data_IF_821994047883
#
_entry.id   IF_821994047883
#
_cell.length_a   1.000
_cell.length_b   1.000
_cell.length_c   1.000
_cell.angle_alpha   90.00
_cell.angle_beta   90.00
_cell.angle_gamma   90.00
#
_symmetry.space_group_name_H-M   'P 1'
#
loop_
_entity.id
_entity.type
_entity.pdbx_description
1 polymer ?
#
# COMPACT_ATOMS: atom_id res chain seq x y z
N UNK A 1 7.42 9.95 2.85
CA UNK A 1 7.53 9.42 1.70
C UNK A 1 6.36 8.95 1.19
N UNK A 2 6.68 9.03 -0.31
CA UNK A 2 5.67 8.79 -1.69
C UNK A 2 5.97 7.15 -1.37
N UNK A 3 4.94 6.44 -1.40
CA UNK A 3 4.65 4.96 -1.55
C UNK A 3 3.02 4.92 -2.32
N UNK A 4 3.23 3.57 -2.77
CA UNK A 4 2.00 2.86 -3.68
C UNK A 4 2.22 1.25 -3.39
N UNK A 5 0.20 1.38 -3.21
CA UNK A 5 -0.14 0.32 -3.40
C UNK A 5 -1.09 -0.29 -4.50
N UNK A 6 -0.42 -1.49 -5.35
CA UNK A 6 -1.21 -1.81 -6.43
C UNK A 6 -2.39 -2.83 -6.31
N UNK A 7 -3.19 -2.79 -6.88
CA UNK A 7 -4.44 -3.38 -6.59
C UNK A 7 -5.58 -3.51 -7.53
N UNK A 8 -6.12 -4.39 -8.31
CA UNK A 8 -7.06 -4.79 -8.59
C UNK A 8 -8.32 -3.72 -9.01
N UNK A 9 -8.74 -3.40 -10.00
CA UNK A 9 -9.49 -2.79 -10.29
C UNK A 9 -10.83 -3.15 -9.08
N UNK A 10 -11.42 -4.08 -9.31
CA UNK A 10 -12.36 -4.35 -8.44
C UNK A 10 -12.46 -3.81 -6.41
N UNK A 11 -10.89 -4.33 -5.87
CA UNK A 11 -10.54 -3.81 -4.51
C UNK A 11 -10.72 -2.47 -4.36
N UNK A 12 -9.95 -1.52 -5.70
CA UNK A 12 -9.59 -0.05 -6.12
C UNK A 12 -11.14 0.41 -5.83
N UNK A 13 -11.86 -0.35 -6.12
CA UNK A 13 -13.48 0.64 -6.49
C UNK A 13 -14.07 0.57 -5.01
N UNK A 14 -13.79 -0.62 -4.21
CA UNK A 14 -14.48 -1.00 -3.15
C UNK A 14 -13.95 0.08 -2.18
N UNK A 15 -12.38 -0.06 -2.31
CA UNK A 15 -11.96 1.11 -1.21
C UNK A 15 -11.88 2.46 -1.59
N UNK A 16 -12.14 2.85 -2.76
CA UNK A 16 -12.29 4.37 -2.79
C UNK A 16 -14.24 4.92 -2.57
N UNK A 17 -15.09 3.73 -2.57
CA UNK A 17 -16.96 3.62 -2.58
C UNK A 17 -16.50 3.71 -0.61
N UNK A 18 -15.75 2.73 0.11
CA UNK A 18 -15.92 2.72 1.53
C UNK A 18 -15.19 3.83 2.24
N UNK A 19 -13.97 4.58 1.27
CA UNK A 19 -12.61 5.08 2.15
C UNK A 19 -12.05 4.14 2.66
N UNK A 20 -12.22 2.39 3.54
CA UNK A 20 -11.52 2.05 4.09
C UNK A 20 -10.75 0.90 3.57
N UNK A 21 -9.38 0.93 3.75
CA UNK A 21 -8.50 0.31 3.07
C UNK A 21 -7.50 -0.53 4.43
N UNK A 22 -8.18 -2.14 3.91
CA UNK A 22 -7.99 -2.88 4.97
C UNK A 22 -6.96 -3.73 4.49
N UNK A 23 -6.01 -4.21 5.85
CA UNK A 23 -4.88 -4.95 5.78
C UNK A 23 -4.62 -6.09 5.10
N UNK A 24 -3.65 -6.84 4.52
CA UNK A 24 -3.32 -7.98 3.84
C UNK A 24 -3.24 -8.89 5.40
N UNK A 25 -3.65 -10.04 5.41
CA UNK A 25 -3.49 -11.09 6.12
C UNK A 25 -3.01 -12.44 5.79
N UNK A 26 -2.41 -13.36 6.35
CA UNK A 26 -1.77 -14.83 6.29
C UNK A 26 -2.94 -15.40 5.53
N UNK A 27 -4.02 -15.31 5.63
CA UNK A 27 -5.37 -16.50 4.79
C UNK A 27 -5.43 -15.45 3.52
N UNK A 28 -4.77 -14.21 3.16
CA UNK A 28 -5.12 -13.39 1.83
C UNK A 28 -4.24 -13.28 1.17
N UNK A 29 -3.06 -13.22 1.21
CA UNK A 29 -2.04 -12.62 0.51
C UNK A 29 -0.64 -13.13 0.68
N UNK A 30 -0.01 -13.31 -0.33
CA UNK A 30 1.70 -14.21 -0.63
C UNK A 30 2.60 -13.15 0.24
N UNK A 31 2.23 -11.60 -0.03
CA UNK A 31 3.43 -10.97 0.88
C UNK A 31 3.07 -10.88 2.35
N UNK A 32 2.26 -11.37 2.87
CA UNK A 32 1.64 -11.53 4.67
C UNK A 32 2.82 -12.55 4.69
N UNK A 33 3.58 -13.07 4.43
CA UNK A 33 4.30 -14.34 4.79
C UNK A 33 5.80 -13.37 5.85
N UNK A 34 5.87 -11.82 5.25
CA UNK A 34 6.52 -10.64 6.65
C UNK A 34 5.83 -9.90 7.55
N UNK A 35 4.40 -10.91 7.39
CA UNK A 35 3.27 -10.64 8.41
C UNK A 35 1.92 -9.84 8.11
N UNK A 36 1.26 -9.36 9.13
CA UNK A 36 0.16 -8.82 8.42
C UNK A 36 0.26 -7.33 8.42
N UNK A 37 -0.58 -6.50 7.95
CA UNK A 37 -0.31 -5.53 7.49
C UNK A 37 -0.15 -4.96 5.97
N UNK A 38 -0.25 -3.30 5.91
CA UNK A 38 -0.96 -2.62 4.78
C UNK A 38 0.92 -2.88 3.80
N UNK A 39 1.09 -3.48 2.27
CA UNK A 39 2.18 -3.27 1.88
C UNK A 39 2.10 -2.36 0.92
N UNK A 40 2.98 -1.63 0.62
CA UNK A 40 3.70 -0.69 -0.32
C UNK A 40 4.65 -0.76 -0.96
N UNK A 41 4.97 0.05 -2.37
CA UNK A 41 6.13 -0.15 -2.54
C UNK A 41 6.18 1.43 -3.37
N UNK A 42 7.66 2.09 -3.36
CA UNK A 42 8.18 3.29 -3.96
C UNK A 42 8.77 3.46 -5.23
N UNK A 43 8.16 2.06 -5.95
CA UNK A 43 7.88 2.34 -7.38
C UNK A 43 6.85 2.72 -8.25
N UNK A 44 6.68 3.92 -8.54
CA UNK A 44 5.71 4.65 -8.96
C UNK A 44 5.05 3.82 -10.19
N UNK A 45 3.79 4.39 -10.52
CA UNK A 45 2.87 3.54 -11.74
C UNK A 45 3.41 3.76 -12.98
N UNK A 46 4.19 4.76 -13.14
CA UNK A 46 5.07 5.57 -14.64
C UNK A 46 6.54 4.56 -14.37
N UNK A 47 6.67 4.02 -13.54
CA UNK A 47 7.64 2.74 -13.74
C UNK A 47 7.80 1.97 -14.88
N UNK A 48 8.77 1.46 -15.29
CA UNK A 48 8.96 0.38 -16.16
C UNK A 48 8.17 -1.16 -15.45
N UNK A 49 7.70 -2.10 -16.76
CA UNK A 49 7.73 -3.08 -16.45
C UNK A 49 8.69 -3.84 -15.74
N UNK A 50 10.39 -3.59 -16.25
CA UNK A 50 11.29 -4.10 -15.88
C UNK A 50 11.68 -3.74 -14.77
N UNK A 51 11.47 -2.79 -14.13
CA UNK A 51 11.59 -1.99 -12.24
C UNK A 51 10.34 -2.69 -11.88
N UNK A 52 9.57 -2.79 -12.59
CA UNK A 52 7.98 -3.78 -11.81
C UNK A 52 8.39 -5.48 -11.38
N UNK A 53 8.78 -5.58 -12.30
CA UNK A 53 9.35 -7.31 -12.18
C UNK A 53 9.96 -7.22 -10.79
N UNK A 54 10.68 -6.42 -10.10
CA UNK A 54 11.08 -6.83 -9.45
C UNK A 54 10.51 -6.57 -7.56
N UNK A 55 9.15 -6.20 -7.79
CA UNK A 55 8.31 -6.29 -7.00
C UNK A 55 7.19 -7.62 -6.96
N UNK A 56 7.23 -8.76 -8.01
CA UNK A 56 6.57 -9.91 -7.92
C UNK A 56 7.73 -10.64 -8.60
N UNK A 57 8.93 -10.67 -9.04
CA UNK A 57 9.51 -11.75 -9.13
C UNK A 57 9.06 -12.38 -10.77
N UNK A 58 8.38 -11.70 -11.47
CA UNK A 58 7.80 -12.07 -12.74
C UNK A 58 6.65 -10.60 -13.82
N UNK A 59 6.60 -11.14 -14.67
CA UNK A 59 5.94 -9.93 -15.18
C UNK A 59 4.80 -9.36 -14.28
N UNK A 60 4.37 -7.80 -14.53
CA UNK A 60 3.26 -7.33 -14.00
C UNK A 60 2.14 -8.03 -13.92
N UNK A 61 1.77 -8.42 -12.97
CA UNK A 61 0.25 -9.65 -12.94
C UNK A 61 -0.46 -9.13 -13.41
N UNK A 62 -1.69 -9.80 -14.50
CA UNK A 62 -2.82 -9.13 -14.99
C UNK A 62 -3.91 -8.22 -14.33
N UNK A 63 -4.18 -8.94 -12.91
CA UNK A 63 -4.87 -7.95 -11.96
C UNK A 63 -4.52 -6.86 -11.73
N UNK A 64 -3.25 -6.67 -11.59
CA UNK A 64 -2.78 -5.24 -11.53
C UNK A 64 -3.26 -3.92 -12.24
N UNK A 65 -4.53 -3.35 -12.03
CA UNK A 65 -5.17 -1.96 -13.07
C UNK A 65 -4.89 -0.91 -12.22
N UNK A 66 -4.93 -0.85 -10.72
CA UNK A 66 -5.05 0.23 -10.26
C UNK A 66 -3.78 0.51 -9.12
N UNK A 67 -3.63 1.65 -8.66
CA UNK A 67 -2.99 1.81 -7.80
C UNK A 67 -3.48 3.14 -6.81
N UNK A 68 -3.22 2.72 -5.16
CA UNK A 68 -3.19 3.99 -4.37
C UNK A 68 -1.65 4.63 -4.15
N UNK A 69 -2.08 5.81 -3.44
CA UNK A 69 -0.43 6.77 -3.50
C UNK A 69 -0.91 7.27 -2.35
N UNK A 70 0.07 6.88 -1.43
CA UNK A 70 0.06 7.69 0.06
C UNK A 70 1.31 8.33 0.51
N UNK A 71 1.29 9.49 1.43
CA UNK A 71 2.66 10.23 1.69
C UNK A 71 2.53 9.07 3.43
N UNK A 72 3.62 8.35 3.81
CA UNK A 72 3.64 7.59 4.56
C UNK A 72 5.22 7.74 5.39
N UNK A 73 5.39 8.28 7.27
CA UNK A 73 6.60 8.92 7.15
C UNK A 73 7.69 7.66 7.65
N UNK A 74 8.12 7.45 6.96
CA UNK A 74 9.57 6.71 7.07
C UNK A 74 9.46 5.38 7.93
N UNK A 75 9.58 6.34 9.04
CA UNK A 75 9.56 5.65 10.21
C UNK A 75 8.57 4.56 10.90
N UNK A 76 7.42 4.98 9.93
CA UNK A 76 6.39 3.73 10.28
C UNK A 76 5.95 2.19 9.41
N UNK A 77 7.64 2.65 8.34
CA UNK A 77 7.66 1.42 6.95
C UNK A 77 8.34 0.60 8.03
N UNK A 78 8.54 -1.12 7.77
CA UNK A 78 9.48 -1.37 7.94
C UNK A 78 9.28 -2.10 6.50
N UNK A 79 10.90 -2.11 6.08
CA UNK A 79 11.42 -2.65 4.38
C UNK A 79 11.49 -4.13 4.58
N UNK A 80 10.47 -4.75 4.02
CA UNK A 80 10.68 -6.00 3.83
C UNK A 80 11.48 -6.58 2.88
N UNK A 81 11.58 -6.59 1.78
CA UNK A 81 12.73 -6.61 0.55
C UNK A 81 12.47 -5.22 -0.15
N UNK A 82 13.61 -5.37 -1.40
CA UNK A 82 14.06 -4.52 -1.87
C UNK A 82 12.34 -3.48 -2.30
N UNK A 83 12.02 -2.44 -2.46
CA UNK A 83 11.15 -1.70 -3.16
C UNK A 83 9.56 -2.13 -2.46
N UNK A 84 9.92 -3.16 -1.71
CA UNK A 84 8.67 -3.82 -0.74
C UNK A 84 8.59 -2.63 1.10
N UNK A 85 7.94 -2.50 1.19
CA UNK A 85 7.57 -1.57 2.68
C UNK A 85 5.99 -2.05 3.01
N UNK A 86 6.28 -2.47 4.54
CA UNK A 86 4.85 -2.88 5.29
C UNK A 86 4.87 -1.84 5.87
N UNK A 87 3.21 -1.57 6.13
CA UNK A 87 2.75 -0.48 7.59
C UNK A 87 2.22 -2.04 8.61
N UNK A 88 2.81 -1.87 9.65
CA UNK A 88 2.38 -2.86 10.77
C UNK A 88 0.93 -2.64 11.34
N UNK A 89 0.41 -3.56 11.40
CA UNK A 89 -1.47 -3.67 11.75
C UNK A 89 -1.17 -2.80 13.03
N UNK A 90 -0.86 -3.25 14.24
CA UNK A 90 -0.62 -2.51 15.41
C UNK A 90 -0.47 -0.76 15.39
N UNK A 91 0.16 -0.39 14.00
CA UNK A 91 0.19 1.44 13.56
C UNK A 91 -1.22 1.92 13.66
N UNK A 92 -1.70 1.35 13.17
CA UNK A 92 -3.53 1.99 12.99
C UNK A 92 -4.49 1.26 14.23
N UNK A 93 -4.88 2.09 15.02
CA UNK A 93 -5.75 1.83 15.75
C UNK A 93 -7.14 1.32 14.82
N UNK A 94 -8.19 0.57 15.14
CA UNK A 94 -9.40 -0.45 14.72
C UNK A 94 -8.58 -0.90 13.35
N UNK A 95 -7.13 -1.21 13.23
CA UNK A 95 -7.18 -1.99 11.79
C UNK A 95 -7.42 -1.87 10.73
N UNK A 96 -8.02 -0.42 10.15
CA UNK A 96 -8.21 0.04 8.93
C UNK A 96 -7.75 1.28 8.81
N UNK A 97 -7.35 1.33 7.58
CA UNK A 97 -6.63 2.60 7.00
C UNK A 97 -8.03 3.02 6.42
N UNK A 98 -8.12 4.98 7.00
CA UNK A 98 -9.42 5.50 6.50
C UNK A 98 -8.73 6.41 5.53
N UNK A 99 -8.79 6.27 3.87
CA UNK A 99 -8.37 7.68 3.31
C UNK A 99 -8.77 8.98 2.77
N UNK A 100 -9.86 9.21 4.20
CA UNK A 100 -10.77 10.30 3.92
C UNK A 100 -9.74 11.29 5.67
N UNK A 101 -8.76 10.33 6.80
CA UNK A 101 -8.47 10.95 7.44
C UNK A 101 -6.65 11.22 7.06
N UNK A 102 -6.01 11.86 7.91
CA UNK A 102 -5.10 12.25 8.22
C UNK A 102 -4.73 11.76 9.83
N UNK A 103 -3.58 11.24 9.86
CA UNK A 103 -3.03 10.38 10.40
C UNK A 103 -1.65 11.27 11.68
N UNK A 104 -1.84 11.26 12.62
CA UNK A 104 -0.64 12.84 12.87
C UNK A 104 -0.05 12.04 14.55
N UNK A 105 1.09 12.03 14.66
CA UNK A 105 1.78 11.78 15.84
C UNK A 105 2.70 13.05 16.58
N UNK A 106 2.30 13.39 17.70
CA UNK A 106 3.02 15.10 17.71
C UNK A 106 2.85 16.33 17.20
N UNK A 107 1.53 16.05 16.72
CA UNK A 107 0.96 17.21 15.51
C UNK A 107 1.47 17.31 14.51
N UNK A 108 2.42 16.24 14.15
CA UNK A 108 2.91 16.05 12.56
C UNK A 108 1.78 15.34 12.12
N UNK A 109 1.31 15.46 10.38
CA UNK A 109 0.98 14.39 9.71
C UNK A 109 2.02 13.28 9.73
N UNK A 110 1.62 11.73 9.38
CA UNK A 110 2.37 10.85 9.47
C UNK A 110 2.30 10.08 8.41
N UNK A 111 0.53 9.93 8.04
CA UNK A 111 -0.01 8.89 7.48
C UNK A 111 -0.92 9.87 6.29
N UNK A 112 -0.95 10.13 5.32
CA UNK A 112 -1.95 10.49 4.45
C UNK A 112 -2.47 9.53 3.49
N UNK A 113 -3.45 9.74 2.46
CA UNK A 113 -3.40 9.21 1.59
C UNK A 113 -3.72 11.15 0.47
N UNK A 114 -3.42 10.30 -0.53
CA UNK A 114 -2.85 11.22 -1.77
C UNK A 114 -4.13 11.28 -2.75
N UNK A 115 -3.96 10.31 -3.69
CA UNK A 115 -4.96 9.93 -4.62
C UNK A 115 -4.88 8.35 -4.91
N UNK A 116 -5.66 8.12 -6.36
CA UNK A 116 -5.54 6.99 -6.43
C UNK A 116 -5.74 7.16 -8.44
N UNK A 117 -5.30 5.90 -9.08
CA UNK A 117 -5.33 5.66 -10.59
C UNK A 117 -5.19 4.85 -11.32
N UNK A 118 -5.37 4.69 -12.67
CA UNK A 118 -4.86 3.68 -13.54
C UNK A 118 -3.51 3.32 -13.10
N UNK A 119 -3.41 2.29 -13.79
CA UNK A 119 -1.50 1.94 -13.89
C UNK A 119 -1.60 1.40 -15.58
#
# INVERSE_FOLDING_TARGET
MIVYHYTSEKAYNQIMRTREFYPSFFSTALDAAYGEGWYFTDLPPSSSDKELYQLWGQPVPERVKRYLMFDIDESLLQNTRTHVYRLPLETIEGRILKLNLRYTLQRRIVIRFIEGGER
#
